data_IF_185556532639
#
_entry.id   IF_185556532639
#
_cell.length_a   1.000
_cell.length_b   1.000
_cell.length_c   1.000
_cell.angle_alpha   90.00
_cell.angle_beta   90.00
_cell.angle_gamma   90.00
#
_symmetry.space_group_name_H-M   'P 1'
#
loop_
_entity.id
_entity.type
_entity.pdbx_description
1 polymer ?
#
# COMPACT_ATOMS: atom_id res chain seq x y z
N UNK A 1 16.30 -3.38 -2.96
CA UNK A 1 14.90 -4.56 -2.93
C UNK A 1 14.12 -3.85 -3.04
N UNK A 2 12.85 -4.78 -3.76
CA UNK A 2 11.44 -4.31 -3.92
C UNK A 2 10.71 -4.11 -2.95
N UNK A 3 9.98 -2.54 -3.10
CA UNK A 3 8.85 -2.57 -1.40
C UNK A 3 7.81 -3.52 -1.63
N UNK A 4 7.65 -4.37 -0.32
CA UNK A 4 6.67 -5.77 -0.20
C UNK A 4 6.56 -5.10 0.70
N UNK A 5 4.72 -5.78 0.88
CA UNK A 5 3.80 -5.85 1.75
C UNK A 5 4.45 -6.98 2.66
N UNK A 6 4.35 -6.97 4.29
CA UNK A 6 4.94 -8.22 4.94
C UNK A 6 3.94 -9.62 4.86
N UNK A 7 4.42 -10.88 4.44
CA UNK A 7 3.65 -11.66 4.53
C UNK A 7 2.13 -12.10 5.20
N UNK A 8 1.19 -11.85 4.87
CA UNK A 8 -0.05 -12.65 6.39
C UNK A 8 0.11 -11.10 7.08
N UNK A 9 0.49 -9.52 6.96
CA UNK A 9 0.17 -8.72 7.43
C UNK A 9 -1.37 -7.73 6.69
N UNK A 10 -1.73 -8.31 6.11
CA UNK A 10 -3.01 -7.51 5.22
C UNK A 10 -4.10 -7.91 5.99
N UNK A 11 -4.76 -6.68 6.25
CA UNK A 11 -6.30 -6.79 7.18
C UNK A 11 -7.14 -5.75 6.29
N UNK A 12 -7.80 -6.27 5.83
CA UNK A 12 -9.40 -5.70 5.27
C UNK A 12 -10.83 -5.64 5.73
N UNK A 13 -11.32 -4.24 6.58
CA UNK A 13 -12.34 -4.12 7.22
C UNK A 13 -13.68 -3.13 6.63
N UNK A 14 -14.45 -3.25 6.53
CA UNK A 14 -15.84 -2.35 5.74
C UNK A 14 -14.99 -1.12 5.91
N UNK A 15 -14.53 -0.77 6.91
CA UNK A 15 -13.82 1.18 7.24
C UNK A 15 -12.39 0.79 7.15
N UNK A 16 -11.58 0.18 6.85
CA UNK A 16 -10.25 0.52 7.11
C UNK A 16 -8.93 -0.78 5.99
N UNK A 17 -8.04 -0.15 5.37
CA UNK A 17 -7.10 -1.54 4.80
C UNK A 17 -6.03 -1.28 5.32
N UNK A 18 -5.02 -2.29 6.08
CA UNK A 18 -4.18 -2.60 6.91
C UNK A 18 -2.86 -2.91 6.34
N UNK A 19 -1.64 -2.69 6.23
CA UNK A 19 -0.42 -3.82 5.98
C UNK A 19 0.40 -3.28 6.88
N UNK A 20 1.89 -4.10 6.81
CA UNK A 20 3.01 -3.87 7.31
C UNK A 20 4.03 -3.54 5.69
N UNK A 21 4.82 -2.61 5.47
CA UNK A 21 5.39 -2.37 4.69
C UNK A 21 6.83 -2.78 4.73
N UNK A 22 7.74 -3.45 4.31
CA UNK A 22 9.17 -3.76 4.23
C UNK A 22 9.73 -2.58 3.88
N UNK A 23 10.62 -1.64 4.53
CA UNK A 23 11.16 -0.67 4.16
C UNK A 23 12.52 -0.83 3.78
N UNK A 24 13.37 -0.47 2.37
CA UNK A 24 14.26 -0.82 2.23
C UNK A 24 15.16 1.02 2.16
N UNK A 25 16.53 0.59 2.37
CA UNK A 25 17.46 1.60 2.97
C UNK A 25 17.28 2.73 1.48
N UNK A 26 17.40 2.15 0.11
CA UNK A 26 17.78 2.79 -0.59
C UNK A 26 16.37 3.74 -1.39
N UNK A 27 15.24 3.55 -0.60
CA UNK A 27 14.31 4.37 -1.04
C UNK A 27 14.12 5.45 -0.16
N UNK A 28 13.80 6.73 -0.29
CA UNK A 28 13.58 7.90 0.19
C UNK A 28 12.01 7.99 0.44
N UNK A 29 10.98 7.71 -0.65
CA UNK A 29 9.92 7.77 0.09
C UNK A 29 9.03 6.53 -0.79
N UNK A 30 8.20 6.18 -0.26
CA UNK A 30 7.10 5.79 -0.90
C UNK A 30 5.87 6.20 -1.08
N UNK A 31 5.56 5.90 -2.03
CA UNK A 31 4.02 6.54 -2.71
C UNK A 31 2.80 5.04 -2.74
N UNK A 32 1.97 5.11 -2.05
CA UNK A 32 1.18 3.87 -2.18
C UNK A 32 -0.33 4.16 -2.47
N UNK A 33 -0.61 3.49 -3.60
CA UNK A 33 -1.92 3.71 -4.10
C UNK A 33 -2.66 1.98 -3.83
N UNK A 34 -3.98 3.04 -3.30
CA UNK A 34 -5.36 1.79 -2.68
C UNK A 34 -5.91 1.82 -3.93
N UNK A 35 -6.64 0.86 -4.86
CA UNK A 35 -7.60 1.15 -6.27
C UNK A 35 -8.66 1.00 -5.18
N UNK A 36 -9.62 1.50 -6.27
CA UNK A 36 -11.14 0.76 -6.14
C UNK A 36 -11.65 1.15 -7.53
N UNK A 37 -11.36 0.02 -8.78
CA UNK A 37 -11.80 0.13 -9.82
C UNK A 37 -10.42 1.55 -10.66
N UNK A 38 -11.53 2.69 -10.81
CA UNK A 38 -11.01 3.80 -11.76
C UNK A 38 -10.56 4.41 -10.58
N UNK A 39 -10.82 4.72 -9.38
CA UNK A 39 -10.31 5.52 -8.26
C UNK A 39 -9.43 4.65 -7.75
N UNK A 40 -8.66 5.84 -6.84
CA UNK A 40 -7.61 5.22 -6.06
C UNK A 40 -7.24 6.39 -4.53
N UNK A 41 -6.75 5.84 -3.40
CA UNK A 41 -6.50 6.52 -2.48
C UNK A 41 -5.15 6.76 -2.66
N UNK A 42 -4.35 7.81 -2.22
CA UNK A 42 -3.09 7.85 -1.88
C UNK A 42 -2.35 8.02 -1.00
N UNK A 43 -1.09 7.53 -0.33
CA UNK A 43 -0.57 7.46 0.90
C UNK A 43 0.85 8.06 0.40
N UNK A 44 1.77 8.77 0.77
CA UNK A 44 3.27 9.12 0.59
C UNK A 44 3.38 8.92 1.76
N UNK A 45 5.05 8.31 2.22
CA UNK A 45 5.48 7.89 3.53
C UNK A 45 6.79 8.36 3.04
N UNK A 46 7.63 9.01 3.82
CA UNK A 46 8.74 9.25 3.90
C UNK A 46 9.42 8.15 4.71
N UNK A 47 10.80 7.82 4.42
CA UNK A 47 11.38 7.03 4.68
C UNK A 47 12.87 7.26 5.15
N UNK A 48 13.19 7.31 6.68
CA UNK A 48 14.69 7.37 7.34
C UNK A 48 14.85 6.50 8.05
N UNK A 49 14.03 5.04 8.48
CA UNK A 49 15.03 4.11 9.45
C UNK A 49 14.38 2.87 7.74
N UNK A 50 14.88 1.67 8.62
CA UNK A 50 15.25 0.33 8.25
C UNK A 50 13.87 -0.55 8.98
N UNK A 51 13.26 -1.39 8.59
CA UNK A 51 12.76 -2.50 9.18
C UNK A 51 10.87 -2.23 8.07
N UNK A 52 9.80 -2.76 9.05
CA UNK A 52 8.63 -2.27 8.03
C UNK A 52 7.97 -0.90 8.98
N UNK A 53 6.92 -0.61 8.16
CA UNK A 53 6.02 0.31 8.95
C UNK A 53 4.35 0.33 8.40
N UNK A 54 3.75 0.72 9.45
CA UNK A 54 2.71 0.12 9.45
C UNK A 54 1.91 0.97 8.38
N UNK A 55 1.09 0.75 7.38
CA UNK A 55 0.15 1.76 6.63
C UNK A 55 -1.53 1.36 7.07
N UNK A 56 -2.29 2.31 7.04
CA UNK A 56 -3.40 2.27 7.15
C UNK A 56 -4.17 3.40 5.85
N UNK A 57 -5.39 2.73 5.33
CA UNK A 57 -6.03 3.87 4.83
C UNK A 57 -7.45 3.52 5.06
N UNK A 58 -8.23 4.97 5.70
CA UNK A 58 -9.37 4.78 5.82
C UNK A 58 -10.12 4.89 4.49
N UNK A 59 -11.19 4.32 4.77
CA UNK A 59 -11.95 3.96 3.96
C UNK A 59 -13.78 4.19 3.77
N UNK A 60 -13.94 4.52 4.84
CA UNK A 60 -15.31 4.96 5.45
C UNK A 60 -16.34 5.10 4.59
N UNK A 61 -15.71 6.14 3.52
CA UNK A 61 -16.80 7.17 2.48
C UNK A 61 -16.54 6.26 1.24
N UNK A 62 -16.04 4.88 1.42
CA UNK A 62 -15.72 4.37 -0.39
C UNK A 62 -17.19 3.52 -0.71
N UNK A 63 -18.10 3.57 -1.76
CA UNK A 63 -19.12 2.78 -1.86
C UNK A 63 -18.66 1.46 -2.55
N UNK A 64 -17.06 1.23 -2.88
CA UNK A 64 -16.35 0.18 -3.60
C UNK A 64 -15.75 -0.62 -2.45
N UNK A 65 -15.16 -2.06 -2.86
CA UNK A 65 -14.23 -2.86 -2.24
C UNK A 65 -13.11 -2.31 -2.64
N UNK A 66 -11.82 -2.02 -2.17
CA UNK A 66 -10.87 -2.10 -2.70
C UNK A 66 -10.27 -3.38 -3.44
N UNK A 67 -9.78 -2.65 -4.82
CA UNK A 67 -8.83 -3.77 -6.02
C UNK A 67 -8.13 -4.14 -6.34
N UNK A 68 -7.02 -3.44 -5.48
CA UNK A 68 -5.40 -3.81 -5.84
C UNK A 68 -5.07 -2.79 -4.76
N UNK A 69 -3.31 -2.99 -4.74
CA UNK A 69 -2.56 -2.03 -3.77
C UNK A 69 -1.28 -1.97 -4.96
N UNK A 70 -0.71 -0.55 -5.29
CA UNK A 70 0.67 -0.74 -5.77
C UNK A 70 1.47 0.46 -4.93
N UNK A 71 2.86 -0.11 -4.55
CA UNK A 71 3.64 0.74 -3.45
C UNK A 71 4.80 0.73 -4.75
N UNK A 72 4.86 2.10 -4.86
CA UNK A 72 6.37 2.84 -5.79
C UNK A 72 7.41 3.72 -4.87
N UNK A 73 8.30 3.03 -4.99
CA UNK A 73 9.40 3.61 -4.18
C UNK A 73 10.16 4.69 -5.01
N UNK A 74 10.59 5.74 -4.54
CA UNK A 74 11.42 7.16 -4.73
C UNK A 74 12.87 7.12 -4.29
N UNK A 75 14.25 7.28 -4.92
CA UNK A 75 15.12 7.75 -4.65
C UNK A 75 14.65 9.16 -3.72
N UNK A 76 16.56 9.50 -3.42
CA UNK A 76 16.51 11.12 -2.64
C UNK A 76 16.40 11.85 -3.83
N UNK A 77 16.49 12.00 -4.74
CA UNK A 77 16.34 12.66 -6.31
C UNK A 77 15.14 12.82 -6.91
N UNK A 78 13.97 11.69 -6.10
CA UNK A 78 13.08 11.34 -6.57
C UNK A 78 12.43 11.01 -7.82
N UNK A 79 13.26 10.05 -8.20
CA UNK A 79 13.53 9.46 -9.32
C UNK A 79 13.08 7.82 -9.18
N UNK A 80 12.00 7.44 -9.91
CA UNK A 80 11.60 5.94 -9.34
C UNK A 80 12.75 4.95 -9.76
N UNK A 81 12.77 4.14 -8.86
CA UNK A 81 13.79 2.86 -8.87
C UNK A 81 13.04 1.83 -8.18
N UNK A 82 11.75 1.46 -8.04
CA UNK A 82 11.81 0.05 -7.55
C UNK A 82 10.03 0.26 -7.65
N UNK A 83 9.43 -0.82 -8.32
CA UNK A 83 7.70 -1.07 -8.37
C UNK A 83 7.52 -2.09 -7.24
N UNK A 84 6.46 -2.14 -6.61
CA UNK A 84 5.85 -3.75 -6.46
C UNK A 84 5.07 -4.19 -7.41
N UNK A 85 5.17 -5.28 -7.36
CA UNK A 85 3.90 -6.42 -8.31
C UNK A 85 3.02 -5.69 -8.00
N UNK A 86 1.44 -4.90 -8.50
CA UNK A 86 0.21 -5.27 -8.34
C UNK A 86 -0.04 -6.38 -7.03
N UNK A 87 -0.66 -6.14 -6.11
CA UNK A 87 -1.12 -6.99 -5.20
C UNK A 87 -2.80 -6.72 -5.37
N UNK A 88 -3.17 -7.97 -5.97
CA UNK A 88 -5.10 -7.99 -5.85
C UNK A 88 -5.50 -8.54 -4.38
N UNK A 89 -6.11 -7.88 -4.18
CA UNK A 89 -7.02 -8.16 -2.91
C UNK A 89 -8.00 -8.95 -3.19
N UNK A 90 -8.05 -10.23 -2.42
CA UNK A 90 -9.48 -11.11 -2.52
C UNK A 90 -10.72 -10.73 -2.33
N UNK A 91 -11.66 -10.79 -2.99
CA UNK A 91 -12.91 -10.04 -2.74
C UNK A 91 -13.37 -11.35 -1.78
N UNK A 92 -13.35 -11.16 -0.50
CA UNK A 92 -14.09 -11.67 0.51
C UNK A 92 -14.69 -10.81 1.19
N UNK A 93 -15.53 -10.25 0.85
CA UNK A 93 -16.61 -9.57 1.28
C UNK A 93 -17.98 -10.10 0.82
N UNK A 94 -18.52 -11.10 1.38
CA UNK A 94 -19.28 -11.61 1.48
C UNK A 94 -19.99 -11.01 2.27
N UNK A 95 -21.28 -10.21 2.11
CA UNK A 95 -22.43 -9.72 2.41
C UNK A 95 -23.27 -10.55 3.09
N UNK A 96 -23.05 -10.72 4.82
CA UNK A 96 -24.01 -11.41 5.45
C UNK A 96 -25.18 -10.87 5.81
#
# INVERSE_FOLDING_TARGET
MKPAIVPQSLSITDRKVRFDLVLTTDTYQYNIYLFFGDNYLEKQLPNYQTGFKKVEFNIDDKSSSPTGIVIIGYDKNLTEYLNSSPSFLPQTFHET
#
